data_IF_140167782883
#
_entry.id   IF_140167782883
#
_cell.length_a   1.000
_cell.length_b   1.000
_cell.length_c   1.000
_cell.angle_alpha   90.00
_cell.angle_beta   90.00
_cell.angle_gamma   90.00
#
_symmetry.space_group_name_H-M   'P 1'
#
loop_
_entity.id
_entity.type
_entity.pdbx_description
1 polymer ?
#
# COMPACT_ATOMS: atom_id res chain seq x y z
N UNK A 1 17.47 34.97 -4.21
CA UNK A 1 16.56 33.74 -4.98
C UNK A 1 15.97 33.66 -3.82
N UNK A 2 14.01 33.54 -4.02
CA UNK A 2 13.42 32.68 -2.80
C UNK A 2 13.76 30.96 -3.30
N UNK A 3 13.33 30.45 -2.21
CA UNK A 3 13.01 28.73 -2.08
C UNK A 3 12.20 28.28 -3.47
N UNK A 4 11.55 28.52 -4.05
CA UNK A 4 10.80 27.59 -4.93
C UNK A 4 11.34 28.49 -6.05
N UNK A 5 11.88 29.15 -6.83
CA UNK A 5 12.59 29.96 -7.94
C UNK A 5 13.91 28.95 -7.38
N UNK A 6 14.65 28.83 -6.63
CA UNK A 6 15.28 27.75 -6.68
C UNK A 6 15.20 26.23 -6.57
N UNK A 7 14.15 25.56 -6.89
CA UNK A 7 13.73 24.33 -6.51
C UNK A 7 13.38 24.19 -8.39
N UNK A 8 12.97 25.07 -9.26
CA UNK A 8 12.64 25.11 -10.29
C UNK A 8 13.88 25.02 -10.91
N UNK A 9 14.79 26.04 -10.50
CA UNK A 9 16.19 26.19 -11.66
C UNK A 9 16.87 24.82 -11.18
N UNK A 10 16.66 24.24 -9.86
CA UNK A 10 17.37 22.73 -9.72
C UNK A 10 16.56 21.98 -10.92
N UNK A 11 15.69 21.73 -11.11
CA UNK A 11 14.67 21.01 -12.12
C UNK A 11 15.36 21.45 -13.46
N UNK A 12 15.09 22.32 -13.92
CA UNK A 12 16.04 22.78 -15.50
C UNK A 12 17.51 22.01 -15.45
N UNK A 13 18.16 22.25 -14.86
CA UNK A 13 19.66 22.27 -14.57
C UNK A 13 20.37 20.48 -14.24
N UNK A 14 19.31 19.96 -13.84
CA UNK A 14 19.72 18.35 -13.20
C UNK A 14 19.56 17.64 -14.85
N UNK A 15 18.71 17.80 -15.65
CA UNK A 15 19.01 16.89 -16.91
C UNK A 15 20.05 17.64 -17.74
N UNK A 16 20.65 18.58 -17.86
CA UNK A 16 22.22 18.85 -17.83
C UNK A 16 23.35 18.04 -17.21
N UNK A 17 23.07 18.50 -15.94
CA UNK A 17 23.73 17.95 -15.02
C UNK A 17 24.42 16.37 -15.64
N UNK A 18 22.51 15.85 -15.64
CA UNK A 18 23.35 14.37 -15.55
C UNK A 18 24.16 13.59 -16.90
N UNK A 19 23.74 14.76 -18.31
CA UNK A 19 24.06 13.65 -19.30
C UNK A 19 25.43 14.68 -19.27
N UNK A 20 26.26 15.24 -18.97
CA UNK A 20 27.45 16.53 -19.34
C UNK A 20 28.52 15.49 -18.71
N UNK A 21 29.35 15.76 -19.31
CA UNK A 21 31.11 15.18 -19.43
C UNK A 21 31.69 15.46 -17.38
N UNK A 22 32.86 15.02 -17.33
CA UNK A 22 33.40 15.09 -15.95
C UNK A 22 33.58 17.23 -16.07
N UNK A 23 34.04 17.27 -16.91
CA UNK A 23 34.69 18.92 -17.17
C UNK A 23 33.27 20.32 -17.10
N UNK A 24 32.52 19.29 -18.22
CA UNK A 24 31.05 19.77 -17.67
C UNK A 24 30.15 19.77 -16.50
N UNK A 25 30.48 19.07 -15.70
CA UNK A 25 29.29 18.86 -14.83
C UNK A 25 30.25 19.65 -13.93
N UNK A 26 31.74 20.32 -13.97
CA UNK A 26 32.69 20.85 -12.79
C UNK A 26 31.81 22.45 -12.81
N UNK A 27 31.75 22.81 -14.54
CA UNK A 27 31.51 24.14 -14.69
C UNK A 27 29.54 24.42 -14.12
N UNK A 28 28.65 23.68 -14.70
CA UNK A 28 27.51 23.66 -13.80
C UNK A 28 27.50 23.64 -12.53
N UNK A 29 28.09 22.67 -12.00
CA UNK A 29 28.05 23.07 -10.55
C UNK A 29 28.87 24.19 -9.80
N UNK A 30 29.98 24.79 -10.37
CA UNK A 30 30.29 26.36 -10.31
C UNK A 30 29.02 27.36 -10.32
N UNK A 31 28.61 27.20 -11.51
CA UNK A 31 27.27 28.42 -11.90
C UNK A 31 26.06 27.80 -10.80
N UNK A 32 25.85 26.89 -10.61
CA UNK A 32 24.32 26.14 -9.71
C UNK A 32 25.18 26.73 -8.21
N UNK A 33 26.14 26.54 -8.05
CA UNK A 33 26.45 27.27 -6.49
C UNK A 33 26.73 28.83 -6.25
N UNK A 34 27.09 29.79 -7.79
CA UNK A 34 27.09 31.19 -7.32
C UNK A 34 25.70 32.05 -7.68
N UNK A 35 24.81 30.89 -8.04
CA UNK A 35 23.46 31.34 -8.72
C UNK A 35 22.52 31.10 -7.03
N UNK A 36 22.59 29.75 -6.83
CA UNK A 36 21.58 29.48 -5.61
C UNK A 36 22.52 29.63 -4.33
N UNK A 37 23.80 30.53 -4.27
CA UNK A 37 24.51 30.80 -3.35
C UNK A 37 24.31 29.28 -2.07
N UNK A 38 25.02 27.97 -2.54
CA UNK A 38 25.06 26.43 -1.94
C UNK A 38 26.50 26.38 -1.91
N UNK A 39 26.75 25.54 -0.86
CA UNK A 39 28.23 25.30 -0.97
C UNK A 39 27.99 23.60 -1.92
N UNK A 40 29.64 23.43 -2.33
CA UNK A 40 29.53 22.63 -3.31
C UNK A 40 28.67 21.16 -3.16
N UNK A 41 29.45 20.86 -2.04
CA UNK A 41 28.83 19.46 -1.53
C UNK A 41 27.55 19.24 -1.36
N UNK A 42 26.63 20.19 -1.11
CA UNK A 42 25.35 20.48 -1.05
C UNK A 42 24.62 20.15 -2.18
N UNK A 43 25.12 21.17 -3.15
CA UNK A 43 24.61 21.30 -4.62
C UNK A 43 25.20 19.61 -5.53
N UNK A 44 26.31 19.40 -5.17
CA UNK A 44 26.53 17.86 -5.76
C UNK A 44 25.27 17.04 -5.47
N UNK A 45 24.78 16.78 -3.88
CA UNK A 45 23.89 16.15 -3.23
C UNK A 45 22.86 16.41 -3.92
N UNK A 46 22.36 17.89 -4.20
CA UNK A 46 20.76 17.82 -5.04
C UNK A 46 20.91 17.40 -6.30
N UNK A 47 22.01 17.89 -6.85
CA UNK A 47 21.76 17.33 -8.19
C UNK A 47 21.74 15.81 -8.66
N UNK A 48 22.50 14.82 -7.90
CA UNK A 48 22.89 13.93 -7.91
C UNK A 48 21.23 12.90 -7.04
N UNK A 49 20.57 13.80 -6.86
CA UNK A 49 19.50 12.87 -5.61
C UNK A 49 18.94 11.89 -6.25
N UNK A 50 18.34 11.74 -7.21
CA UNK A 50 16.91 11.22 -7.69
C UNK A 50 15.67 11.56 -7.21
N UNK A 51 14.75 12.07 -7.79
CA UNK A 51 13.10 11.84 -7.09
C UNK A 51 13.16 10.12 -6.83
N UNK A 52 13.45 9.83 -5.66
CA UNK A 52 12.75 8.53 -5.16
C UNK A 52 11.61 8.77 -4.74
N UNK A 53 10.14 8.71 -5.34
CA UNK A 53 9.15 8.63 -4.79
C UNK A 53 9.00 7.50 -3.67
N UNK A 54 8.05 8.03 -3.14
CA UNK A 54 7.80 7.31 -1.81
C UNK A 54 7.49 5.43 -2.21
N UNK A 55 8.39 4.69 -1.77
CA UNK A 55 8.26 3.13 -2.27
C UNK A 55 8.05 2.68 -0.93
N UNK A 56 6.62 3.07 -1.15
CA UNK A 56 5.64 2.37 -0.02
C UNK A 56 5.88 0.75 -0.69
N UNK A 57 6.60 -0.48 0.19
CA UNK A 57 6.80 -1.86 0.06
C UNK A 57 5.33 -2.30 -0.12
N UNK A 58 5.14 -3.28 -1.42
CA UNK A 58 3.51 -3.66 -1.08
C UNK A 58 3.57 -4.43 0.16
N UNK A 59 2.31 -4.40 1.22
CA UNK A 59 2.14 -5.29 1.77
C UNK A 59 1.54 -6.48 1.61
N UNK A 60 1.37 -7.27 2.58
CA UNK A 60 1.24 -8.86 2.49
C UNK A 60 0.10 -9.04 1.64
N UNK A 61 0.56 -9.93 0.70
CA UNK A 61 -0.90 -10.43 -0.49
C UNK A 61 -1.91 -10.95 0.66
N UNK A 62 -3.32 -10.13 -0.12
CA UNK A 62 -4.43 -10.40 0.50
C UNK A 62 -4.79 -11.65 0.69
N UNK A 63 -4.90 -12.11 1.77
CA UNK A 63 -5.46 -13.58 1.69
C UNK A 63 -7.18 -14.23 1.65
N UNK A 64 -7.83 -12.95 2.33
CA UNK A 64 -8.78 -13.31 2.14
C UNK A 64 -10.33 -12.58 1.79
N UNK A 65 -9.75 -12.15 0.27
CA UNK A 65 -10.23 -11.57 -0.81
C UNK A 65 -10.93 -12.47 -2.02
N UNK A 66 -11.31 -13.59 -1.87
CA UNK A 66 -11.66 -14.13 -2.74
C UNK A 66 -13.47 -13.56 -2.62
N UNK A 67 -13.68 -13.71 -4.22
CA UNK A 67 -15.57 -13.54 -3.66
C UNK A 67 -16.24 -14.33 -3.62
N UNK A 68 -15.75 -15.46 -3.39
CA UNK A 68 -16.68 -16.81 -2.78
C UNK A 68 -16.33 -16.52 -0.89
N UNK A 69 -15.07 -16.51 -0.85
CA UNK A 69 -14.68 -16.51 0.89
C UNK A 69 -15.92 -15.16 1.25
N UNK A 70 -16.00 -14.00 0.24
CA UNK A 70 -16.64 -12.75 1.18
C UNK A 70 -17.90 -12.88 1.12
N UNK A 71 -18.26 -13.56 -0.19
CA UNK A 71 -19.52 -14.05 -0.11
C UNK A 71 -20.47 -14.83 1.34
N UNK A 72 -19.45 -16.48 1.51
CA UNK A 72 -19.82 -16.98 2.73
C UNK A 72 -19.26 -16.39 4.00
N UNK A 73 -18.69 -15.67 3.82
CA UNK A 73 -19.05 -14.93 5.42
C UNK A 73 -19.64 -14.05 5.69
N UNK A 74 -20.25 -12.78 4.72
CA UNK A 74 -21.46 -12.42 4.87
C UNK A 74 -22.11 -12.49 5.11
N UNK A 75 -22.64 -13.94 4.33
CA UNK A 75 -23.78 -14.36 4.55
C UNK A 75 -24.00 -15.15 6.05
N UNK A 76 -23.18 -15.84 6.55
CA UNK A 76 -22.68 -16.46 7.93
C UNK A 76 -23.12 -15.59 9.07
N UNK A 77 -22.54 -14.17 8.73
CA UNK A 77 -23.01 -12.84 9.80
C UNK A 77 -23.91 -12.36 9.84
N UNK A 78 -24.47 -12.21 8.40
CA UNK A 78 -25.86 -11.89 8.35
C UNK A 78 -27.14 -12.77 9.19
N UNK A 79 -27.10 -13.68 8.82
CA UNK A 79 -27.74 -15.28 9.34
C UNK A 79 -27.81 -15.22 10.75
N UNK A 80 -26.69 -15.13 11.13
CA UNK A 80 -26.30 -15.20 12.66
C UNK A 80 -26.55 -13.73 13.45
N UNK A 81 -27.20 -13.50 12.81
CA UNK A 81 -27.91 -12.02 13.80
C UNK A 81 -26.75 -10.56 13.66
N UNK A 82 -25.79 -10.80 12.79
CA UNK A 82 -25.00 -9.78 12.87
C UNK A 82 -24.01 -9.84 13.83
N UNK A 83 -23.69 -10.82 14.88
CA UNK A 83 -23.07 -11.20 15.60
C UNK A 83 -21.17 -10.75 15.69
N UNK A 84 -21.00 -10.41 16.67
CA UNK A 84 -19.94 -9.68 17.43
C UNK A 84 -18.81 -11.00 16.67
N UNK A 85 -17.46 -10.54 15.75
CA UNK A 85 -16.69 -11.21 15.13
C UNK A 85 -15.87 -12.21 16.40
N UNK A 86 -15.57 -11.99 17.71
CA UNK A 86 -15.32 -12.96 18.55
C UNK A 86 -15.96 -14.17 18.58
N UNK A 87 -17.96 -13.69 19.02
CA UNK A 87 -18.49 -14.71 18.59
C UNK A 87 -18.57 -15.36 17.25
N UNK A 88 -18.51 -14.85 16.33
CA UNK A 88 -18.59 -15.48 14.98
C UNK A 88 -17.71 -16.68 14.83
N UNK A 89 -16.19 -15.83 15.20
CA UNK A 89 -14.93 -17.62 14.94
C UNK A 89 -15.32 -18.58 15.71
N UNK A 90 -16.06 -18.50 17.03
CA UNK A 90 -16.76 -19.80 17.61
C UNK A 90 -17.94 -20.08 16.94
N UNK A 91 -18.90 -19.89 16.46
CA UNK A 91 -19.56 -20.43 15.45
C UNK A 91 -19.67 -20.70 14.37
N UNK A 92 -18.49 -19.94 13.61
CA UNK A 92 -18.34 -21.16 12.13
C UNK A 92 -18.09 -22.49 11.70
N UNK A 93 -17.28 -22.73 12.79
CA UNK A 93 -17.39 -24.17 12.86
C UNK A 93 -18.24 -25.11 13.58
N UNK A 94 -19.10 -24.56 13.68
CA UNK A 94 -20.48 -25.02 14.13
C UNK A 94 -21.50 -25.24 12.94
N UNK A 95 -21.24 -24.03 12.31
CA UNK A 95 -22.27 -23.74 10.60
C UNK A 95 -21.99 -24.20 9.61
N UNK A 96 -20.82 -24.33 9.74
CA UNK A 96 -20.14 -24.89 8.54
C UNK A 96 -20.60 -26.50 7.66
N UNK A 97 -21.19 -27.00 8.74
CA UNK A 97 -21.41 -28.24 8.31
C UNK A 97 -23.00 -28.21 7.47
N UNK A 98 -23.62 -27.23 7.67
CA UNK A 98 -25.21 -27.39 7.51
C UNK A 98 -25.01 -26.13 6.58
N UNK A 99 -23.78 -25.40 6.11
CA UNK A 99 -23.97 -24.16 5.03
C UNK A 99 -23.99 -24.69 3.82
N UNK A 100 -23.63 -26.05 3.35
CA UNK A 100 -23.84 -26.43 1.75
C UNK A 100 -25.55 -26.88 1.89
N UNK A 101 -26.02 -27.07 2.73
CA UNK A 101 -27.51 -27.61 2.83
C UNK A 101 -28.40 -26.69 2.46
N UNK A 102 -28.11 -25.13 2.59
CA UNK A 102 -29.01 -23.61 2.63
C UNK A 102 -28.87 -23.60 1.64
N UNK A 103 -26.99 -23.02 1.45
CA UNK A 103 -26.33 -22.16 0.40
C UNK A 103 -25.36 -22.98 -0.41
N UNK A 104 -24.59 -22.10 -1.71
CA UNK A 104 -23.68 -23.42 -2.31
C UNK A 104 -22.58 -23.87 -1.62
N UNK A 105 -22.04 -25.47 -2.55
CA UNK A 105 -20.82 -26.02 -2.34
C UNK A 105 -19.85 -24.99 -2.05
N UNK A 106 -18.86 -24.69 -0.89
CA UNK A 106 -17.29 -24.26 -0.82
C UNK A 106 -16.34 -24.79 -1.13
N UNK A 107 -15.55 -24.09 -1.93
CA UNK A 107 -14.03 -24.65 -2.10
C UNK A 107 -13.70 -24.78 -0.60
N UNK A 108 -12.30 -26.08 -0.97
CA UNK A 108 -11.89 -26.82 0.79
C UNK A 108 -11.10 -25.36 1.13
N UNK A 109 -10.73 -24.70 -0.05
CA UNK A 109 -9.63 -23.40 0.48
C UNK A 109 -10.56 -22.40 1.02
N UNK A 110 -11.76 -22.34 1.21
CA UNK A 110 -12.89 -21.27 1.69
C UNK A 110 -13.04 -21.68 2.83
N UNK A 111 -13.09 -23.04 3.03
CA UNK A 111 -13.51 -23.72 4.11
C UNK A 111 -12.63 -23.33 5.26
N UNK A 112 -11.08 -23.72 4.90
CA UNK A 112 -9.75 -23.58 5.65
C UNK A 112 -9.55 -22.20 6.01
N UNK A 113 -9.83 -21.32 4.93
CA UNK A 113 -9.99 -20.00 5.87
C UNK A 113 -10.73 -19.38 6.61
N UNK A 114 -12.30 -20.03 6.33
CA UNK A 114 -13.37 -19.33 7.53
C UNK A 114 -13.03 -19.99 8.88
N UNK A 115 -12.31 -21.30 8.92
CA UNK A 115 -11.91 -21.72 10.10
C UNK A 115 -10.74 -21.01 10.50
N UNK A 116 -9.61 -21.07 9.48
CA UNK A 116 -8.64 -20.43 10.34
C UNK A 116 -8.53 -18.85 10.48
N UNK A 117 -9.73 -17.96 10.05
CA UNK A 117 -9.54 -16.35 10.09
C UNK A 117 -9.87 -16.20 11.62
N UNK A 118 -9.11 -14.70 12.07
CA UNK A 118 -9.31 -14.43 13.44
C UNK A 118 -10.18 -13.35 13.37
N UNK A 119 -11.08 -13.11 14.94
CA UNK A 119 -11.60 -12.12 14.97
C UNK A 119 -11.70 -10.94 14.43
N UNK A 120 -10.20 -10.20 14.04
CA UNK A 120 -9.57 -8.88 14.02
C UNK A 120 -9.96 -8.66 12.36
N UNK A 121 -9.60 -9.88 11.87
CA UNK A 121 -9.79 -10.08 10.15
C UNK A 121 -10.91 -9.89 10.21
N UNK A 122 -12.15 -10.82 10.58
CA UNK A 122 -13.45 -10.40 10.46
C UNK A 122 -14.01 -8.92 10.09
N UNK A 123 -13.46 -8.17 11.56
CA UNK A 123 -14.01 -6.97 11.38
C UNK A 123 -13.24 -5.97 10.74
N UNK A 124 -12.11 -5.94 10.08
CA UNK A 124 -11.45 -5.47 8.86
C UNK A 124 -11.84 -5.62 7.82
N UNK A 125 -12.61 -7.26 7.43
CA UNK A 125 -13.49 -7.27 5.93
C UNK A 125 -14.75 -6.96 6.22
N UNK A 126 -15.76 -7.04 7.18
CA UNK A 126 -16.66 -6.80 7.17
C UNK A 126 -17.20 -4.87 7.12
N UNK A 127 -15.99 -4.36 8.03
CA UNK A 127 -16.18 -3.01 8.48
C UNK A 127 -16.90 -1.94 7.03
N UNK A 128 -16.61 -2.51 5.98
CA UNK A 128 -17.35 -1.76 4.81
C UNK A 128 -18.75 -1.97 4.39
N UNK A 129 -19.15 -3.15 4.98
CA UNK A 129 -20.24 -3.80 5.10
C UNK A 129 -21.35 -3.31 6.12
N UNK A 130 -20.92 -3.12 7.23
CA UNK A 130 -21.78 -2.51 8.30
C UNK A 130 -21.84 -0.86 8.14
N UNK A 131 -22.07 -0.09 6.90
CA UNK A 131 -22.37 0.76 6.75
C UNK A 131 -23.62 1.34 6.07
#
# INVERSE_FOLDING_TARGET
MGGNSRREYLSAIRQRYCGATKEEKGLILQEFCKVCKYHRKHAIRLLKQQKRGPTKRPGRKPIYHSAEFMKALKRIWLVSDQMCSKRLVAAIPLWLPFYEQAYEKLSAKTIDQLLSISAATIDRLLAKTRA
#
